data_IF_951893721619
#
_entry.id   IF_951893721619
#
_cell.length_a   1.000
_cell.length_b   1.000
_cell.length_c   1.000
_cell.angle_alpha   90.00
_cell.angle_beta   90.00
_cell.angle_gamma   90.00
#
_symmetry.space_group_name_H-M   'P 1'
#
loop_
_entity.id
_entity.type
_entity.pdbx_description
1 polymer ?
#
# COMPACT_ATOMS: atom_id res chain seq x y z
N UNK A 1 12.85 0.44 11.30
CA UNK A 1 12.36 0.97 10.25
C UNK A 1 13.76 2.35 10.14
N UNK A 2 14.09 2.55 8.84
CA UNK A 2 14.21 3.98 8.46
C UNK A 2 14.26 4.21 6.95
N UNK A 3 13.39 4.80 6.86
CA UNK A 3 13.10 5.63 5.52
C UNK A 3 13.73 7.01 5.21
N UNK A 4 14.80 6.73 4.81
CA UNK A 4 14.71 8.43 4.14
C UNK A 4 14.01 9.27 3.33
N UNK A 5 14.86 10.43 3.57
CA UNK A 5 14.28 11.55 3.01
C UNK A 5 13.64 11.55 1.25
N UNK A 6 14.46 10.53 0.79
CA UNK A 6 14.70 11.04 -0.74
C UNK A 6 13.36 9.67 -0.96
N UNK A 7 14.04 8.58 -0.18
CA UNK A 7 12.27 7.22 -0.03
C UNK A 7 11.05 7.68 0.23
N UNK A 8 10.92 8.96 1.38
CA UNK A 8 9.76 9.57 1.73
C UNK A 8 9.09 10.21 0.50
N UNK A 9 9.75 10.89 0.35
CA UNK A 9 9.82 11.92 -0.88
C UNK A 9 9.34 11.27 -2.37
N UNK A 10 9.47 10.31 -2.76
CA UNK A 10 8.98 9.55 -3.90
C UNK A 10 7.98 8.93 -3.75
N UNK A 11 7.72 8.32 -2.48
CA UNK A 11 6.57 8.00 -1.68
C UNK A 11 5.48 9.16 -1.77
N UNK A 12 5.70 9.97 -1.50
CA UNK A 12 4.37 11.12 -1.69
C UNK A 12 3.97 11.82 -2.80
N UNK A 13 4.92 11.33 -3.93
CA UNK A 13 4.90 11.49 -5.15
C UNK A 13 3.98 10.85 -5.75
N UNK A 14 4.53 9.21 -5.22
CA UNK A 14 3.41 8.30 -5.78
C UNK A 14 2.14 8.71 -5.25
N UNK A 15 1.77 8.60 -4.10
CA UNK A 15 0.60 9.33 -3.88
C UNK A 15 -0.28 10.02 -4.25
N UNK A 16 0.92 11.33 -5.46
CA UNK A 16 0.07 12.43 -5.83
C UNK A 16 -0.41 11.96 -6.84
N UNK A 17 0.21 11.51 -7.67
CA UNK A 17 0.34 10.99 -8.87
C UNK A 17 -0.69 9.54 -8.97
N UNK A 18 -1.00 8.84 -7.85
CA UNK A 18 -2.31 8.23 -8.06
C UNK A 18 -3.93 8.72 -8.18
N UNK A 19 -3.84 9.94 -7.91
CA UNK A 19 -5.03 10.80 -7.42
C UNK A 19 -4.97 11.21 -8.94
N UNK A 20 -3.60 11.33 -9.77
CA UNK A 20 -3.90 12.41 -10.91
C UNK A 20 -3.65 13.69 -10.89
N UNK A 21 -2.76 14.19 -9.52
CA UNK A 21 -2.74 15.69 -9.36
C UNK A 21 -1.39 15.81 -9.91
N UNK A 22 -1.39 17.21 -10.56
CA UNK A 22 -0.15 18.04 -10.47
C UNK A 22 0.64 18.03 -9.28
N UNK A 23 1.80 18.75 -9.20
CA UNK A 23 2.16 19.48 -8.24
C UNK A 23 1.51 20.38 -7.76
N UNK A 24 1.43 21.62 -8.42
CA UNK A 24 1.01 22.41 -8.79
C UNK A 24 -0.20 22.66 -8.11
N UNK A 25 -1.62 22.30 -8.67
CA UNK A 25 -2.76 21.75 -8.34
C UNK A 25 -2.59 21.27 -6.73
N UNK A 26 -1.94 20.05 -6.36
CA UNK A 26 -1.80 19.86 -4.99
C UNK A 26 -1.35 21.04 -4.09
N UNK A 27 -0.64 21.83 -4.53
CA UNK A 27 -0.28 22.75 -3.47
C UNK A 27 -1.19 23.73 -3.82
N UNK A 28 -1.56 24.25 -4.38
CA UNK A 28 -3.43 25.42 -4.63
C UNK A 28 -4.14 24.28 -3.73
N UNK A 29 -4.35 23.23 -3.65
CA UNK A 29 -5.66 22.63 -2.91
C UNK A 29 -5.00 22.18 -1.36
N UNK A 30 -4.16 22.55 -0.94
CA UNK A 30 -3.45 23.05 0.70
C UNK A 30 -2.94 24.40 0.87
N UNK A 31 -3.10 25.22 -0.23
CA UNK A 31 -2.35 26.52 -0.15
C UNK A 31 -0.99 26.82 0.67
N UNK A 32 -0.17 26.09 -0.33
CA UNK A 32 1.20 25.75 -0.24
C UNK A 32 2.16 26.46 -1.42
N UNK A 33 3.30 26.69 -1.41
CA UNK A 33 3.58 26.26 -2.67
C UNK A 33 4.51 25.23 -3.58
N UNK A 34 3.62 25.42 -4.86
CA UNK A 34 4.53 24.28 -5.41
C UNK A 34 5.64 23.75 -5.32
N UNK A 35 6.91 24.97 -5.06
CA UNK A 35 8.21 24.32 -5.06
C UNK A 35 8.36 23.71 -4.10
N UNK A 36 7.47 23.68 -2.83
CA UNK A 36 7.95 23.08 -1.62
C UNK A 36 7.35 21.84 -1.55
N UNK A 37 6.53 21.72 -2.13
CA UNK A 37 6.25 19.99 -2.90
C UNK A 37 7.15 19.44 -3.31
N UNK A 38 7.77 19.74 -4.75
CA UNK A 38 8.65 19.62 -5.85
C UNK A 38 9.64 19.17 -4.74
N UNK A 39 10.48 19.74 -4.08
CA UNK A 39 11.68 20.03 -2.90
C UNK A 39 11.18 18.54 -2.34
N UNK A 40 10.05 18.63 -1.38
CA UNK A 40 10.23 17.49 -0.80
C UNK A 40 10.27 16.01 -1.83
N UNK A 41 9.50 16.14 -3.01
CA UNK A 41 9.06 14.99 -3.41
C UNK A 41 10.50 14.59 -4.09
N UNK A 42 11.61 15.66 -4.06
CA UNK A 42 13.00 15.02 -4.79
C UNK A 42 13.88 15.04 -3.49
N UNK A 43 13.39 14.70 -2.60
CA UNK A 43 14.16 14.53 -1.11
C UNK A 43 15.25 15.44 -0.86
N UNK A 44 15.04 17.35 -1.32
CA UNK A 44 15.42 17.62 -0.76
C UNK A 44 14.98 18.19 0.59
N UNK A 45 13.94 17.76 1.03
CA UNK A 45 13.69 18.01 2.56
C UNK A 45 12.34 19.32 2.58
N UNK A 46 12.09 19.54 3.33
CA UNK A 46 10.71 20.38 3.68
C UNK A 46 10.59 21.00 4.83
N UNK A 47 9.15 21.64 5.49
CA UNK A 47 9.03 21.56 6.51
C UNK A 47 7.82 20.95 7.40
N UNK A 48 8.08 20.41 8.56
CA UNK A 48 7.32 19.76 9.25
C UNK A 48 5.98 20.15 9.07
N UNK A 49 5.47 21.26 9.19
CA UNK A 49 3.71 21.87 8.91
C UNK A 49 3.73 21.20 7.29
N UNK A 50 4.39 21.13 6.50
CA UNK A 50 4.29 20.77 4.93
C UNK A 50 3.68 18.81 5.09
N UNK A 51 5.01 18.75 5.50
CA UNK A 51 4.32 16.95 5.99
C UNK A 51 3.07 17.00 6.66
N UNK A 52 2.79 17.12 7.72
CA UNK A 52 1.66 17.15 8.43
C UNK A 52 0.52 17.48 7.50
N UNK A 53 0.46 18.54 6.87
CA UNK A 53 -0.23 19.25 5.58
C UNK A 53 -1.07 18.18 4.53
N UNK A 54 0.65 17.44 4.39
CA UNK A 54 0.11 16.25 3.37
C UNK A 54 -0.49 14.79 3.52
N UNK A 55 0.18 14.64 4.62
CA UNK A 55 -0.33 13.32 5.49
C UNK A 55 -1.74 13.66 6.07
N UNK A 56 -2.55 14.94 6.41
CA UNK A 56 -3.40 15.32 6.50
C UNK A 56 -4.09 14.80 5.39
N UNK A 57 -3.64 15.64 3.78
CA UNK A 57 -4.62 15.54 2.74
C UNK A 57 -4.51 13.63 2.26
N UNK A 58 -3.37 13.03 2.14
CA UNK A 58 -3.57 12.18 2.17
C UNK A 58 -3.98 10.70 2.59
N UNK A 59 -4.49 11.15 4.02
CA UNK A 59 -4.72 10.15 5.14
C UNK A 59 -6.57 10.17 4.17
N UNK A 60 -6.85 11.04 3.68
CA UNK A 60 -8.26 11.11 3.05
C UNK A 60 -8.89 9.70 2.15
N UNK A 61 -7.49 9.81 1.11
CA UNK A 61 -7.34 8.59 0.27
C UNK A 61 -6.54 7.38 0.57
N UNK A 62 -5.84 7.57 1.16
CA UNK A 62 -4.29 6.06 1.17
C UNK A 62 -4.23 6.09 2.95
N UNK A 63 -4.01 4.84 3.09
CA UNK A 63 -3.15 3.79 4.47
C UNK A 63 -1.66 4.93 4.31
N UNK A 64 -1.59 6.07 4.99
CA UNK A 64 -0.58 6.71 5.36
C UNK A 64 0.47 6.05 6.16
N UNK A 65 0.21 5.23 7.12
CA UNK A 65 0.94 4.84 7.68
C UNK A 65 1.69 3.66 6.99
N UNK A 66 1.80 3.24 6.03
CA UNK A 66 2.36 2.47 4.97
C UNK A 66 3.58 3.59 4.30
N UNK A 67 3.71 4.10 4.42
CA UNK A 67 4.76 5.32 3.63
C UNK A 67 5.89 5.26 4.68
N UNK A 68 6.04 4.57 5.87
CA UNK A 68 6.84 4.27 6.57
C UNK A 68 7.57 2.67 6.70
N UNK A 69 6.64 1.88 5.85
CA UNK A 69 6.62 0.47 6.05
C UNK A 69 7.98 -0.21 4.93
N UNK A 70 8.70 -1.32 5.34
CA UNK A 70 9.93 -1.68 4.76
C UNK A 70 9.41 -2.23 3.13
N UNK A 71 8.46 -2.86 2.88
CA UNK A 71 7.66 -2.83 1.61
C UNK A 71 6.68 -1.77 1.67
N UNK A 72 6.84 -0.85 0.71
CA UNK A 72 5.88 0.24 0.14
C UNK A 72 4.87 -0.26 -1.24
N UNK A 73 3.83 -0.07 -0.48
CA UNK A 73 2.51 -0.13 -1.43
C UNK A 73 1.20 0.71 -1.06
N UNK A 74 0.38 1.10 -2.38
CA UNK A 74 -0.34 2.10 -1.89
C UNK A 74 -1.66 1.78 -1.96
N UNK A 75 -2.64 1.80 -0.66
CA UNK A 75 -3.50 1.46 -0.13
C UNK A 75 -4.36 2.58 -0.28
N UNK A 76 -5.68 2.05 -0.54
CA UNK A 76 -6.90 3.07 -0.75
C UNK A 76 -7.37 3.16 0.39
N UNK A 77 -7.54 3.86 0.99
CA UNK A 77 -8.36 4.15 2.53
C UNK A 77 -9.57 3.21 2.95
N UNK A 78 -10.18 2.98 1.65
CA UNK A 78 -11.38 2.26 1.41
C UNK A 78 -11.27 0.93 1.62
N UNK A 79 -9.85 0.16 1.04
CA UNK A 79 -9.65 -0.84 1.79
C UNK A 79 -9.20 -1.42 3.12
N UNK A 80 -9.76 -2.27 3.27
CA UNK A 80 -9.16 -2.63 4.92
C UNK A 80 -7.69 -3.08 4.97
N UNK A 81 -7.14 -2.28 5.83
CA UNK A 81 -5.88 -2.80 6.38
C UNK A 81 -5.67 -4.41 6.88
N UNK A 82 -6.53 -5.47 6.41
CA UNK A 82 -6.67 -6.55 6.53
C UNK A 82 -5.63 -7.30 6.24
N UNK A 83 -4.94 -6.25 4.74
CA UNK A 83 -3.86 -7.02 4.06
C UNK A 83 -2.73 -7.09 4.54
N UNK A 84 -2.27 -6.98 5.83
CA UNK A 84 -0.95 -6.67 6.72
C UNK A 84 -0.61 -8.09 6.58
N UNK A 85 0.72 -8.10 6.08
CA UNK A 85 1.12 -9.78 5.43
C UNK A 85 1.42 -10.60 6.82
N UNK A 86 0.20 -10.90 7.70
CA UNK A 86 0.19 -12.01 8.61
C UNK A 86 -0.77 -12.62 7.97
N UNK A 87 -2.48 -11.97 8.16
CA UNK A 87 -3.25 -12.49 7.58
C UNK A 87 -3.23 -13.28 6.07
N UNK A 88 -3.03 -12.51 5.35
CA UNK A 88 -2.82 -13.32 3.91
C UNK A 88 -2.27 -14.17 3.94
N UNK A 89 -0.94 -14.56 4.53
CA UNK A 89 0.17 -15.37 4.80
C UNK A 89 -0.89 -16.67 5.32
N UNK A 90 -1.60 -16.56 6.64
CA UNK A 90 -2.63 -17.56 7.19
C UNK A 90 -3.66 -17.65 6.21
N UNK A 91 -4.27 -17.02 5.62
CA UNK A 91 -5.42 -17.14 4.70
C UNK A 91 -5.14 -18.22 3.51
N UNK A 92 -3.83 -17.79 2.95
CA UNK A 92 -3.31 -18.55 1.31
C UNK A 92 -2.83 -20.23 2.29
N UNK A 93 -2.62 -19.96 3.63
CA UNK A 93 -1.99 -21.47 4.33
C UNK A 93 -3.09 -22.43 4.33
N UNK A 94 -4.37 -21.55 4.92
CA UNK A 94 -5.79 -22.47 5.11
C UNK A 94 -5.86 -22.82 3.77
N UNK A 95 -5.91 -21.80 2.66
CA UNK A 95 -6.35 -22.25 1.01
C UNK A 95 -6.00 -23.38 1.14
N UNK A 96 -4.53 -23.29 0.67
CA UNK A 96 -4.20 -24.41 0.26
C UNK A 96 -4.08 -25.68 0.97
N UNK A 97 -4.04 -25.62 2.46
CA UNK A 97 -4.63 -27.00 2.90
C UNK A 97 -5.81 -27.58 3.07
N UNK A 98 -6.18 -26.59 2.36
CA UNK A 98 -8.35 -26.91 1.83
C UNK A 98 -8.00 -27.59 0.57
N UNK A 99 -7.09 -26.98 0.17
CA UNK A 99 -6.89 -27.67 -1.48
C UNK A 99 -6.24 -29.04 -1.80
N UNK A 100 -5.23 -29.03 -0.37
CA UNK A 100 -4.67 -30.50 -0.68
C UNK A 100 -6.05 -31.44 0.24
N UNK A 101 -6.61 -31.28 1.11
CA UNK A 101 -7.70 -32.03 1.68
C UNK A 101 -8.47 -32.77 0.04
N UNK A 102 -8.93 -31.57 -0.46
CA UNK A 102 -9.81 -31.71 -1.36
C UNK A 102 -9.32 -32.46 -2.55
N UNK A 103 -8.15 -32.22 -3.21
CA UNK A 103 -7.53 -33.01 -4.00
C UNK A 103 -7.23 -34.98 -3.54
N UNK A 104 -7.06 -35.22 -2.31
CA UNK A 104 -7.05 -36.14 -2.12
C UNK A 104 -7.96 -36.87 -1.44
N UNK A 105 -9.29 -36.03 -0.86
CA UNK A 105 -10.75 -36.65 -1.57
C UNK A 105 -10.85 -37.32 -2.85
N UNK A 106 -10.98 -36.23 -4.27
CA UNK A 106 -10.78 -36.57 -5.32
C UNK A 106 -10.02 -37.84 -5.78
N UNK A 107 -8.83 -37.99 -5.35
CA UNK A 107 -8.27 -39.24 -5.56
C UNK A 107 -8.53 -40.31 -4.97
N UNK A 108 -9.04 -40.34 -4.00
CA UNK A 108 -9.86 -41.57 -3.12
C UNK A 108 -11.39 -41.90 -3.87
N UNK A 109 -11.79 -40.64 -3.84
CA UNK A 109 -13.16 -41.04 -5.16
C UNK A 109 -12.62 -41.86 -6.67
N UNK A 110 -11.45 -41.59 -7.39
CA UNK A 110 -10.96 -42.02 -8.89
C UNK A 110 -10.60 -43.36 -7.88
N UNK A 111 -10.03 -43.49 -7.28
CA UNK A 111 -9.42 -45.25 -6.77
C UNK A 111 -10.49 -45.77 -6.76
N UNK A 112 -11.48 -45.55 -6.38
CA UNK A 112 -13.14 -46.24 -5.74
C UNK A 112 -13.37 -46.52 -7.05
N UNK A 113 -13.29 -45.65 -7.88
CA UNK A 113 -13.96 -45.81 -9.76
C UNK A 113 -13.15 -46.71 -10.49
N UNK A 114 -12.12 -46.65 -10.37
CA UNK A 114 -11.27 -47.21 -10.81
C UNK A 114 -10.45 -49.11 -10.26
N UNK A 115 -11.60 -49.05 -9.56
CA UNK A 115 -11.09 -50.68 -9.22
C UNK A 115 -12.00 -51.83 -10.36
N UNK A 116 -11.54 -52.63 -10.47
CA UNK A 116 -11.79 -53.23 -11.74
C UNK A 116 -13.18 -53.72 -12.16
#
# INVERSE_FOLDING_TARGET
MSVSIQELGQRLKLLRKRLDLSQESLAESMGVNQNQISRLENGVGGTIELLLLLFSFYSKHFHVDLLFSDNFDILEKHEKLSNSHSINSIAVEKLKLAQSEFSTQIEEVIRLLDTP
#
